data_IF_557511897564
#
_entry.id   IF_557511897564
#
_cell.length_a   1.000
_cell.length_b   1.000
_cell.length_c   1.000
_cell.angle_alpha   90.00
_cell.angle_beta   90.00
_cell.angle_gamma   90.00
#
_symmetry.space_group_name_H-M   'P 1'
#
loop_
_entity.id
_entity.type
_entity.pdbx_description
1 polymer ?
#
# COMPACT_ATOMS: atom_id res chain seq x y z
N UNK A 1 6.49 -2.80 -1.64
CA UNK A 1 6.14 -1.58 -1.04
C UNK A 1 4.78 -0.85 -1.47
N UNK A 2 4.11 -0.30 -2.73
CA UNK A 2 2.77 -0.18 -2.79
C UNK A 2 1.51 -0.58 -2.81
N UNK A 3 1.84 -2.25 -2.97
CA UNK A 3 0.46 -2.88 -2.11
C UNK A 3 0.15 -2.61 -1.50
N UNK A 4 1.58 -2.74 -0.05
CA UNK A 4 1.39 -2.93 1.48
C UNK A 4 0.67 -1.06 1.72
N UNK A 5 1.42 -0.01 1.46
CA UNK A 5 0.83 1.32 1.55
C UNK A 5 -0.60 1.27 0.92
N UNK A 6 -0.90 0.76 -0.11
CA UNK A 6 -2.29 0.90 -0.67
C UNK A 6 -3.09 -0.31 0.22
N UNK A 7 -3.25 -1.34 0.37
CA UNK A 7 -3.81 -1.61 1.33
C UNK A 7 -4.47 -1.25 2.64
N UNK A 8 -3.18 -0.66 3.13
CA UNK A 8 -3.60 -0.30 4.70
C UNK A 8 -4.45 1.04 4.70
N UNK A 9 -4.52 1.55 3.42
CA UNK A 9 -5.91 2.54 3.28
C UNK A 9 -7.39 2.17 2.89
N UNK A 10 -6.97 1.26 3.37
CA UNK A 10 -8.17 -0.02 2.39
C UNK A 10 -9.03 -0.07 3.29
N UNK A 11 -10.30 0.62 4.25
CA UNK A 11 -10.60 0.31 5.41
C UNK A 11 -12.26 0.25 5.19
N UNK A 12 -12.70 0.53 3.76
CA UNK A 12 -14.11 0.56 3.60
C UNK A 12 -14.44 -0.81 3.42
N UNK A 13 -16.08 -0.35 3.87
CA UNK A 13 -16.61 -2.15 3.66
C UNK A 13 -16.07 -2.83 2.29
N UNK A 14 -16.02 -2.23 1.17
CA UNK A 14 -16.41 -2.89 -0.18
C UNK A 14 -14.52 -3.17 -0.64
N UNK A 15 -13.61 -2.85 0.07
CA UNK A 15 -12.26 -2.86 0.13
C UNK A 15 -11.29 -3.55 1.37
N UNK A 16 -11.75 -3.66 2.29
CA UNK A 16 -11.69 -4.29 3.48
C UNK A 16 -10.64 -5.98 3.91
N UNK A 17 -11.38 -6.64 2.55
CA UNK A 17 -10.35 -7.48 2.07
C UNK A 17 -9.23 -7.18 1.57
N UNK A 18 -8.79 -5.93 0.80
CA UNK A 18 -7.56 -5.49 0.35
C UNK A 18 -6.12 -5.16 1.86
N UNK A 19 -7.28 -4.65 2.59
CA UNK A 19 -6.79 -4.45 3.93
C UNK A 19 -6.15 -5.63 4.89
N UNK A 20 -6.38 -6.66 4.32
CA UNK A 20 -5.59 -8.06 4.67
C UNK A 20 -3.96 -8.49 4.26
N UNK A 21 -3.77 -7.75 3.09
CA UNK A 21 -2.51 -7.92 2.54
C UNK A 21 -1.91 -6.79 3.69
N UNK A 22 -2.19 -5.91 4.14
CA UNK A 22 -1.27 -5.14 4.91
C UNK A 22 -1.42 -6.07 6.65
N UNK A 23 -2.34 -6.38 7.10
CA UNK A 23 -2.60 -7.29 8.61
C UNK A 23 -2.42 -8.57 8.29
N UNK A 24 -2.41 -9.44 7.49
CA UNK A 24 -1.18 -10.74 7.05
C UNK A 24 0.38 -11.04 6.59
N UNK A 25 0.40 -9.40 6.10
CA UNK A 25 2.09 -9.37 5.98
C UNK A 25 3.14 -9.25 7.72
N UNK A 26 3.96 -10.31 7.90
CA UNK A 26 4.41 -10.20 8.80
C UNK A 26 6.02 -9.65 9.00
N UNK A 27 6.81 -10.61 7.53
CA UNK A 27 7.96 -9.69 7.42
C UNK A 27 8.29 -9.91 6.15
N UNK A 28 9.46 -9.19 5.53
CA UNK A 28 9.92 -8.50 4.56
C UNK A 28 11.25 -8.66 3.72
N UNK A 29 11.59 -9.66 3.45
CA UNK A 29 13.38 -9.57 3.06
C UNK A 29 13.56 -8.80 1.66
N UNK A 30 14.36 -7.51 1.68
CA UNK A 30 15.07 -6.84 0.59
C UNK A 30 16.23 -7.57 -0.28
N UNK A 31 16.20 -7.73 -1.42
CA UNK A 31 17.88 -8.23 -1.80
C UNK A 31 17.90 -7.21 -2.87
N UNK A 32 19.07 -5.88 -2.26
CA UNK A 32 19.97 -5.14 -3.19
C UNK A 32 18.42 -4.43 -3.74
N UNK A 33 17.69 -4.08 -3.09
CA UNK A 33 16.62 -2.87 -3.96
C UNK A 33 16.98 -1.49 -3.54
N UNK A 34 17.16 -1.06 -4.28
CA UNK A 34 17.35 1.01 -4.36
C UNK A 34 16.81 1.34 -3.48
N UNK A 35 16.49 1.52 -2.22
CA UNK A 35 15.55 2.39 -1.37
C UNK A 35 15.94 3.77 -1.24
N UNK A 36 16.73 4.75 -1.34
CA UNK A 36 17.65 5.91 -1.29
C UNK A 36 18.38 6.32 -2.65
N UNK A 37 17.72 7.41 -2.98
CA UNK A 37 17.95 7.84 -4.66
C UNK A 37 16.20 8.68 -5.13
N UNK A 38 16.16 9.51 -4.98
CA UNK A 38 14.70 10.20 -5.74
C UNK A 38 15.35 11.02 -6.70
N UNK A 39 16.00 11.36 -7.31
CA UNK A 39 16.53 11.80 -8.29
C UNK A 39 16.33 11.00 -9.35
N UNK A 40 15.66 11.05 -10.62
CA UNK A 40 15.42 10.41 -11.56
C UNK A 40 16.97 9.98 -12.71
N UNK A 41 18.28 10.65 -12.12
CA UNK A 41 19.25 10.57 -12.43
C UNK A 41 19.83 9.18 -12.00
N UNK A 42 19.39 9.01 -9.89
CA UNK A 42 19.84 7.29 -9.67
C UNK A 42 18.96 6.72 -10.12
N UNK A 43 18.12 6.56 -10.33
CA UNK A 43 16.94 5.78 -11.20
C UNK A 43 17.60 5.11 -12.54
N UNK A 44 18.03 6.16 -13.16
CA UNK A 44 18.28 5.83 -14.13
C UNK A 44 19.95 5.17 -14.55
N UNK A 45 20.70 5.66 -13.46
CA UNK A 45 21.94 5.17 -13.67
C UNK A 45 21.33 3.54 -13.12
N UNK A 46 20.95 3.79 -11.84
CA UNK A 46 20.53 1.82 -11.84
C UNK A 46 20.01 1.54 -12.89
N UNK A 47 19.18 1.75 -13.44
CA UNK A 47 18.19 0.75 -14.61
C UNK A 47 19.20 0.25 -15.46
N UNK A 48 20.31 1.15 -15.89
CA UNK A 48 21.12 1.61 -17.26
C UNK A 48 22.45 -0.10 -16.56
N UNK A 49 22.86 -0.42 -15.19
CA UNK A 49 23.51 -0.81 -14.99
C UNK A 49 23.27 -2.45 -14.68
N UNK A 50 21.52 -2.32 -14.20
CA UNK A 50 20.48 -3.29 -14.67
C UNK A 50 20.81 -4.17 -16.04
N UNK A 51 20.16 -2.77 -16.72
CA UNK A 51 20.26 -3.68 -18.23
C UNK A 51 21.63 -3.65 -18.51
N UNK A 52 22.47 -3.16 -18.41
CA UNK A 52 24.46 -3.83 -19.00
C UNK A 52 24.49 -5.16 -18.18
N UNK A 53 23.93 -5.28 -16.81
CA UNK A 53 23.83 -6.43 -16.07
C UNK A 53 22.91 -7.61 -16.83
N UNK A 54 21.71 -7.06 -17.44
CA UNK A 54 20.93 -8.01 -18.14
C UNK A 54 21.24 -9.09 -19.22
N UNK A 55 21.22 -10.64 -18.94
CA UNK A 55 21.15 -11.25 -20.17
C UNK A 55 20.53 -10.85 -21.22
N UNK A 56 20.87 -11.25 -22.39
CA UNK A 56 19.57 -10.93 -23.54
C UNK A 56 18.43 -12.17 -23.72
N UNK A 57 17.79 -11.59 -22.88
CA UNK A 57 16.20 -12.19 -23.29
C UNK A 57 15.12 -11.71 -22.41
N UNK A 58 15.69 -10.87 -21.09
CA UNK A 58 14.86 -9.81 -20.35
C UNK A 58 14.73 -8.47 -20.69
N UNK A 59 13.59 -8.54 -21.45
CA UNK A 59 13.34 -7.33 -21.57
C UNK A 59 14.16 -6.41 -22.59
N UNK A 60 14.02 -5.24 -23.69
CA UNK A 60 14.86 -5.06 -24.86
C UNK A 60 15.50 -4.08 -23.65
N UNK A 61 17.06 -3.79 -23.33
CA UNK A 61 17.59 -2.58 -22.57
C UNK A 61 16.59 -1.34 -22.55
N UNK A 62 16.16 -0.76 -23.56
CA UNK A 62 15.62 0.16 -24.06
C UNK A 62 14.28 0.36 -23.38
N UNK A 63 13.16 -0.31 -23.30
CA UNK A 63 12.12 -0.92 -22.60
C UNK A 63 12.24 -0.48 -20.99
N UNK A 64 13.19 -1.27 -20.71
CA UNK A 64 13.37 -1.39 -19.17
C UNK A 64 14.04 -0.09 -18.90
N UNK A 65 14.78 0.72 -19.32
CA UNK A 65 15.26 1.54 -18.77
C UNK A 65 14.04 3.26 -18.82
N UNK A 66 13.66 2.85 -20.48
CA UNK A 66 12.77 3.82 -20.32
C UNK A 66 11.25 4.00 -19.41
N UNK A 67 11.03 2.73 -18.99
CA UNK A 67 10.01 2.26 -17.73
C UNK A 67 10.08 2.93 -16.45
N UNK A 68 11.79 2.76 -16.13
CA UNK A 68 11.95 2.99 -14.72
C UNK A 68 12.75 4.44 -15.30
N UNK A 69 12.84 5.27 -16.00
CA UNK A 69 12.75 6.71 -15.76
C UNK A 69 11.61 6.84 -15.62
N UNK A 70 10.25 6.99 -16.80
CA UNK A 70 9.11 7.21 -16.41
C UNK A 70 8.11 6.57 -15.05
N UNK A 71 8.64 6.24 -14.16
CA UNK A 71 8.15 5.72 -12.56
C UNK A 71 9.06 6.22 -11.60
N UNK A 72 10.07 6.41 -11.91
CA UNK A 72 11.27 6.79 -11.14
C UNK A 72 10.87 7.89 -10.07
N UNK A 73 9.81 8.59 -10.35
CA UNK A 73 8.31 9.63 -9.09
C UNK A 73 7.97 8.94 -8.61
N UNK A 74 7.24 8.21 -9.23
CA UNK A 74 6.11 7.00 -8.50
C UNK A 74 6.84 6.04 -7.89
N UNK A 75 8.24 5.46 -8.01
CA UNK A 75 8.72 4.67 -7.10
C UNK A 75 9.85 5.24 -5.60
N UNK A 76 9.79 6.48 -6.11
CA UNK A 76 10.22 7.43 -4.64
C UNK A 76 9.15 7.85 -3.87
N UNK A 77 7.92 8.40 -4.37
CA UNK A 77 6.78 8.18 -3.49
C UNK A 77 5.91 6.92 -3.03
N UNK A 78 6.50 5.97 -3.44
CA UNK A 78 6.61 4.48 -2.87
C UNK A 78 7.28 4.37 -1.53
N UNK A 79 8.42 4.51 -1.62
CA UNK A 79 9.54 4.46 -0.45
C UNK A 79 9.06 5.30 0.55
N UNK A 80 8.95 7.06 0.12
CA UNK A 80 8.17 7.58 1.21
C UNK A 80 7.25 7.71 2.10
N UNK A 81 6.31 6.66 1.12
CA UNK A 81 4.81 6.10 1.96
C UNK A 81 4.81 5.12 2.68
N UNK A 82 6.04 4.58 2.72
CA UNK A 82 6.20 2.90 3.29
C UNK A 82 6.77 3.11 4.32
N UNK A 83 8.14 4.19 4.36
CA UNK A 83 8.99 4.51 5.71
C UNK A 83 8.18 4.51 7.24
N UNK A 84 6.93 5.22 6.85
CA UNK A 84 6.39 5.38 8.29
C UNK A 84 5.57 4.14 8.91
N UNK A 85 5.28 3.00 7.61
CA UNK A 85 4.05 1.67 8.44
C UNK A 85 5.47 0.91 8.15
N UNK A 86 7.04 0.79 8.41
CA UNK A 86 8.08 -0.06 8.13
C UNK A 86 7.80 -0.84 9.41
N UNK A 87 7.70 0.15 10.45
CA UNK A 87 7.78 -0.54 12.11
C UNK A 87 6.29 -2.02 12.20
N UNK A 88 6.15 -1.63 11.29
CA UNK A 88 4.57 -2.60 11.21
C UNK A 88 4.76 -4.37 10.73
N UNK A 89 6.43 -4.23 10.09
CA UNK A 89 6.72 -5.40 10.02
C UNK A 89 8.05 -6.08 10.00
N UNK A 90 8.44 -7.16 10.62
CA UNK A 90 9.89 -7.39 10.01
C UNK A 90 10.69 -7.21 9.22
N UNK A 91 11.56 -6.52 9.18
CA UNK A 91 12.11 -6.12 7.45
C UNK A 91 13.78 -6.72 7.84
N UNK A 92 13.84 -6.95 6.75
CA UNK A 92 15.50 -7.60 6.87
C UNK A 92 16.37 -7.37 5.07
N UNK A 93 17.11 -6.36 5.53
CA UNK A 93 17.87 -5.96 4.28
C UNK A 93 19.10 -6.63 3.70
N UNK A 94 19.18 -7.35 2.68
CA UNK A 94 20.30 -7.70 2.29
C UNK A 94 21.42 -6.87 0.77
N UNK A 95 22.33 -6.69 0.84
CA UNK A 95 23.41 -6.13 0.34
C UNK A 95 24.39 -7.20 -0.44
N UNK A 96 24.50 -6.97 -1.87
CA UNK A 96 25.66 -7.35 -2.84
C UNK A 96 27.26 -6.91 -1.78
N UNK A 97 28.02 -7.84 -1.58
CA UNK A 97 29.43 -7.71 -1.35
C UNK A 97 30.08 -7.80 -2.14
N UNK A 98 30.38 -8.34 -3.17
CA UNK A 98 30.81 -8.45 -4.83
C UNK A 98 30.48 -7.74 -6.04
N UNK A 99 31.39 -6.79 -6.29
CA UNK A 99 30.78 -5.63 -7.25
C UNK A 99 30.66 -7.11 -8.84
N UNK A 100 29.47 -6.53 -9.19
CA UNK A 100 28.55 -7.10 -10.33
C UNK A 100 30.01 -6.97 -11.82
N UNK A 101 30.07 -7.72 -12.39
CA UNK A 101 30.85 -7.65 -13.64
C UNK A 101 29.88 -7.44 -14.72
N UNK A 102 29.71 -6.17 -15.68
CA UNK A 102 29.50 -5.18 -16.75
C UNK A 102 30.02 -5.54 -18.03
N UNK A 103 30.93 -6.64 -18.16
CA UNK A 103 31.85 -6.85 -19.14
C UNK A 103 32.70 -5.93 -19.56
N UNK A 104 32.80 -5.22 -20.41
CA UNK A 104 33.95 -3.97 -20.97
C UNK A 104 33.78 -2.83 -19.92
N UNK A 105 32.54 -2.46 -19.29
CA UNK A 105 32.57 -1.32 -18.63
C UNK A 105 32.75 -1.38 -17.32
N UNK A 106 33.44 -2.67 -16.90
CA UNK A 106 34.44 -3.01 -15.49
C UNK A 106 33.11 -3.59 -14.57
N UNK A 107 33.76 -3.45 -13.10
CA UNK A 107 32.50 -4.51 -12.06
C UNK A 107 33.06 -2.96 -11.24
N UNK A 108 31.28 -3.21 -10.42
CA UNK A 108 30.31 -1.86 -10.22
C UNK A 108 29.20 -2.87 -9.12
N UNK A 109 29.17 -1.87 -7.85
CA UNK A 109 27.84 -2.56 -7.27
C UNK A 109 26.56 -1.78 -8.29
N UNK A 110 25.57 -3.01 -8.34
CA UNK A 110 24.50 -2.27 -8.99
C UNK A 110 23.67 -1.64 -8.02
N UNK A 111 23.77 -1.65 -6.56
CA UNK A 111 23.22 -0.76 -5.71
C UNK A 111 23.94 -0.62 -4.89
N UNK A 112 24.20 1.28 -4.15
CA UNK A 112 24.80 0.98 -2.85
C UNK A 112 24.70 0.68 -1.75
N UNK A 113 24.95 0.47 -0.71
CA UNK A 113 24.96 -0.40 0.07
C UNK A 113 24.41 0.37 0.93
N UNK A 114 24.14 1.82 1.18
CA UNK A 114 23.54 2.93 2.11
C UNK A 114 21.94 2.56 1.27
N UNK A 115 21.86 2.47 -0.47
CA UNK A 115 20.77 1.94 -0.53
C UNK A 115 19.87 1.03 -0.72
N UNK A 116 20.84 0.02 -0.71
CA UNK A 116 20.18 -1.48 -0.33
C UNK A 116 20.23 -1.85 1.11
N UNK A 117 20.75 -1.20 1.90
CA UNK A 117 20.48 -1.06 3.52
C UNK A 117 20.55 -0.60 4.27
N UNK A 118 19.71 0.16 4.02
CA UNK A 118 19.64 1.77 4.66
C UNK A 118 19.04 1.76 6.09
N UNK A 119 20.05 2.83 7.27
CA UNK A 119 19.98 2.40 8.76
C UNK A 119 18.67 2.82 9.07
N UNK A 120 17.65 1.78 9.47
CA UNK A 120 15.99 2.86 9.85
C UNK A 120 16.39 1.86 11.07
N UNK A 121 16.03 2.23 12.09
CA UNK A 121 15.42 1.24 13.06
C UNK A 121 14.34 0.17 13.38
N UNK A 122 14.93 -0.73 14.03
CA UNK A 122 14.14 -2.22 14.01
C UNK A 122 14.18 -2.72 12.96
N UNK A 123 14.82 -2.43 12.31
CA UNK A 123 15.62 -3.43 11.03
C UNK A 123 16.83 -4.47 11.10
N UNK A 124 16.33 -5.54 10.54
CA UNK A 124 18.21 -6.49 10.13
C UNK A 124 18.73 -6.45 9.07
N UNK A 125 19.94 -6.34 8.73
CA UNK A 125 20.96 -6.05 7.96
C UNK A 125 21.76 -7.12 7.82
N UNK A 126 22.05 -7.57 6.73
CA UNK A 126 23.65 -8.61 5.98
C UNK A 126 23.93 -8.48 4.43
N UNK A 127 25.29 -8.25 4.95
CA UNK A 127 25.87 -9.03 3.56
C UNK A 127 25.53 -10.15 3.04
N UNK A 128 25.44 -10.52 1.59
CA UNK A 128 25.92 -11.43 1.00
C UNK A 128 26.91 -11.49 0.03
N UNK A 129 28.03 -12.23 0.24
CA UNK A 129 29.22 -12.62 -0.14
C UNK A 129 29.04 -13.48 -1.80
N UNK A 130 28.27 -12.13 -2.84
CA UNK A 130 27.78 -12.46 -4.13
C UNK A 130 27.66 -10.94 -4.83
N UNK A 131 27.64 -10.98 -6.11
CA UNK A 131 27.35 -9.65 -6.68
C UNK A 131 26.02 -9.78 -6.95
N UNK A 132 25.54 -8.60 -7.36
CA UNK A 132 23.77 -8.52 -7.55
C UNK A 132 22.80 -9.49 -8.65
N UNK A 133 23.51 -9.87 -9.02
CA UNK A 133 22.90 -11.50 -9.69
C UNK A 133 22.71 -12.24 -9.03
N UNK A 134 24.15 -12.74 -7.87
CA UNK A 134 24.34 -14.10 -7.03
C UNK A 134 23.30 -14.07 -5.89
N UNK A 135 23.14 -12.20 -5.23
CA UNK A 135 22.70 -12.48 -3.95
C UNK A 135 21.68 -13.56 -3.72
N UNK A 136 20.87 -13.73 -4.77
CA UNK A 136 19.61 -14.66 -4.78
C UNK A 136 19.81 -16.11 -5.27
N UNK A 137 20.58 -16.40 -5.86
CA UNK A 137 21.15 -17.84 -6.37
C UNK A 137 22.06 -18.33 -5.30
N UNK A 138 21.65 -19.80 -4.63
CA UNK A 138 22.76 -20.24 -3.75
C UNK A 138 22.71 -21.32 -4.53
N UNK A 139 24.18 -21.75 -4.76
CA UNK A 139 24.71 -23.45 -5.33
C UNK A 139 24.90 -24.07 -4.01
N UNK A 140 25.14 -24.01 -2.85
CA UNK A 140 25.48 -24.44 -1.83
C UNK A 140 24.51 -24.11 -1.00
N UNK A 141 23.92 -24.69 -0.51
CA UNK A 141 22.93 -24.97 1.35
C UNK A 141 23.80 -24.63 2.77
N UNK A 142 25.06 -25.11 2.11
CA UNK A 142 25.11 -24.58 3.60
C UNK A 142 26.59 -23.39 3.17
N UNK A 143 26.09 -22.64 2.20
CA UNK A 143 26.41 -21.05 2.15
C UNK A 143 26.15 -20.21 3.06
N UNK A 144 26.87 -19.23 3.71
CA UNK A 144 26.96 -18.07 4.76
C UNK A 144 25.22 -17.58 4.31
N UNK A 145 25.03 -16.88 2.74
CA UNK A 145 24.22 -16.50 2.40
C UNK A 145 22.66 -17.00 2.66
N UNK A 146 23.32 -18.19 1.89
CA UNK A 146 21.39 -19.13 2.08
C UNK A 146 21.22 -19.65 3.39
N UNK A 147 22.22 -19.96 4.49
CA UNK A 147 22.02 -19.69 5.91
C UNK A 147 21.23 -18.89 6.52
N UNK A 148 21.54 -17.73 6.52
CA UNK A 148 21.28 -15.94 6.55
C UNK A 148 19.61 -16.04 6.18
N UNK A 149 19.50 -16.22 4.92
CA UNK A 149 18.04 -16.16 4.53
C UNK A 149 17.06 -17.04 5.30
N UNK A 150 17.65 -18.48 5.04
CA UNK A 150 16.36 -19.74 5.72
C UNK A 150 16.40 -19.13 7.09
N UNK A 151 17.37 -18.92 7.89
CA UNK A 151 17.35 -18.55 9.43
C UNK A 151 15.97 -17.24 10.23
N UNK A 152 16.89 -16.18 8.94
CA UNK A 152 15.28 -15.10 9.05
C UNK A 152 14.25 -16.06 8.53
N UNK A 153 14.19 -16.67 7.35
CA UNK A 153 12.99 -16.50 6.88
C UNK A 153 12.08 -17.65 7.49
N UNK A 154 12.64 -18.51 8.43
CA UNK A 154 12.12 -19.40 9.46
C UNK A 154 11.73 -18.94 11.25
N UNK A 155 12.27 -17.98 11.37
CA UNK A 155 12.08 -17.14 12.17
C UNK A 155 11.13 -16.35 12.35
N UNK A 156 10.85 -15.61 10.61
CA UNK A 156 9.56 -14.64 10.88
C UNK A 156 8.29 -16.12 10.43
N UNK A 157 8.45 -16.93 10.04
CA UNK A 157 7.30 -18.11 9.37
C UNK A 157 6.82 -18.07 10.97
N UNK A 158 8.23 -19.18 12.21
CA UNK A 158 7.38 -19.29 13.37
C UNK A 158 6.71 -18.33 14.43
N UNK A 159 7.26 -17.19 14.00
CA UNK A 159 6.23 -15.99 14.61
C UNK A 159 4.89 -15.64 14.28
N UNK A 160 5.39 -15.49 12.88
CA UNK A 160 4.08 -14.84 12.16
C UNK A 160 2.95 -15.41 12.55
N UNK A 161 2.13 -16.76 12.53
CA UNK A 161 0.93 -16.76 12.65
C UNK A 161 0.14 -16.55 13.96
N UNK A 162 0.65 -16.37 15.11
CA UNK A 162 0.33 -15.78 16.08
C UNK A 162 0.11 -13.88 16.07
N UNK A 163 0.95 -13.51 15.37
CA UNK A 163 1.16 -11.75 15.29
C UNK A 163 0.06 -11.78 14.69
N UNK A 164 -0.02 -12.44 13.69
CA UNK A 164 -0.82 -12.25 12.32
C UNK A 164 -2.57 -12.09 13.11
N UNK A 165 -2.75 -13.70 13.57
CA UNK A 165 -4.15 -13.61 14.10
C UNK A 165 -4.71 -12.40 15.31
N UNK A 166 -3.70 -12.25 15.89
CA UNK A 166 -3.69 -11.26 16.67
C UNK A 166 -3.91 -9.51 16.23
N UNK A 167 -3.13 -9.50 15.04
CA UNK A 167 -3.37 -8.15 13.92
C UNK A 167 -5.17 -8.28 12.97
N UNK A 168 -5.68 -8.94 12.92
CA UNK A 168 -6.74 -9.45 11.86
C UNK A 168 -7.83 -9.25 13.22
N UNK A 169 -7.64 -10.15 14.14
CA UNK A 169 -8.31 -9.77 15.52
C UNK A 169 -9.12 -8.02 15.67
N UNK A 170 -7.68 -7.36 16.01
CA UNK A 170 -7.39 -5.87 16.36
C UNK A 170 -8.08 -5.70 15.28
N UNK A 171 -7.38 -5.41 14.10
CA UNK A 171 -8.60 -5.13 12.61
C UNK A 171 -9.91 -4.88 12.62
N UNK A 172 -9.84 -6.87 12.33
CA UNK A 172 -11.63 -6.69 12.71
C UNK A 172 -12.57 -5.83 13.58
N UNK A 173 -11.69 -5.23 14.91
CA UNK A 173 -12.35 -4.75 15.94
C UNK A 173 -12.34 -3.25 15.26
N UNK A 174 -11.30 -2.82 15.03
CA UNK A 174 -11.26 -1.63 14.92
C UNK A 174 -11.97 -0.80 13.64
N UNK A 175 -12.10 -1.27 13.04
CA UNK A 175 -12.80 -1.50 11.34
C UNK A 175 -14.35 -1.94 11.83
N UNK A 176 -14.97 -2.82 12.14
CA UNK A 176 -16.00 -2.45 13.06
C UNK A 176 -16.36 -1.23 13.77
N UNK A 177 -15.62 -0.76 14.98
CA UNK A 177 -16.14 0.60 15.50
C UNK A 177 -15.99 1.94 14.48
N UNK A 178 -15.02 1.83 13.62
CA UNK A 178 -15.25 2.65 12.75
C UNK A 178 -16.48 3.25 12.11
N UNK A 179 -16.97 1.56 11.25
CA UNK A 179 -18.01 2.14 10.70
C UNK A 179 -19.15 2.14 11.24
N UNK A 180 -19.51 1.36 12.84
CA UNK A 180 -20.52 1.91 13.85
C UNK A 180 -20.59 3.10 14.21
N UNK A 181 -19.19 3.98 14.28
CA UNK A 181 -19.47 5.73 14.32
C UNK A 181 -19.66 6.06 13.23
N UNK A 182 -19.10 5.77 11.62
CA UNK A 182 -19.70 6.32 10.61
C UNK A 182 -21.12 6.72 10.53
N UNK A 183 -22.15 4.64 10.87
CA UNK A 183 -23.32 4.57 10.75
C UNK A 183 -24.12 5.71 11.60
N UNK A 184 -23.52 5.90 13.17
CA UNK A 184 -24.18 7.18 13.94
C UNK A 184 -24.49 7.75 13.44
N UNK A 185 -22.80 8.68 12.69
CA UNK A 185 -22.81 10.42 12.62
C UNK A 185 -23.77 10.20 11.28
N UNK A 186 -23.77 9.59 10.57
CA UNK A 186 -25.14 9.24 9.49
C UNK A 186 -26.21 9.68 9.78
N UNK A 187 -26.78 8.86 10.74
CA UNK A 187 -27.88 8.71 11.63
C UNK A 187 -28.40 10.03 11.96
N UNK A 188 -26.91 10.69 12.79
CA UNK A 188 -27.76 12.10 13.61
C UNK A 188 -27.53 13.10 12.36
N UNK A 189 -26.79 13.18 11.33
CA UNK A 189 -27.52 13.93 10.81
C UNK A 189 -28.53 13.91 9.44
N UNK A 190 -29.00 12.84 9.02
CA UNK A 190 -30.29 12.61 8.43
C UNK A 190 -31.84 12.95 9.63
N UNK A 191 -31.40 12.86 10.91
CA UNK A 191 -32.37 12.85 11.93
C UNK A 191 -32.10 14.31 12.61
N UNK A 192 -31.67 15.34 12.41
CA UNK A 192 -31.48 16.44 12.65
C UNK A 192 -33.14 17.24 12.07
N UNK A 193 -34.30 17.39 12.68
CA UNK A 193 -34.73 17.98 11.69
C UNK A 193 -34.61 19.42 11.29
N UNK A 194 -34.71 19.82 10.02
CA UNK A 194 -35.04 20.98 9.58
C UNK A 194 -35.23 22.07 10.41
N UNK A 195 -34.66 22.90 10.87
CA UNK A 195 -35.01 23.97 12.01
C UNK A 195 -36.40 24.36 10.54
N UNK A 196 -37.79 24.34 11.06
CA UNK A 196 -38.07 24.94 9.70
C UNK A 196 -37.96 26.48 10.53
N UNK A 197 -37.35 27.24 9.53
CA UNK A 197 -37.38 28.58 10.04
C UNK A 197 -38.65 29.65 10.93
N UNK A 198 -38.34 30.12 11.90
CA UNK A 198 -39.76 30.33 12.85
C UNK A 198 -40.70 31.03 11.72
N UNK A 199 -41.75 30.76 11.50
CA UNK A 199 -42.86 31.71 10.83
C UNK A 199 -42.34 33.25 11.04
N UNK A 200 -41.99 33.92 10.21
CA UNK A 200 -42.19 35.26 10.03
C UNK A 200 -44.00 35.24 9.92
N UNK A 201 -44.61 36.36 10.97
CA UNK A 201 -45.91 36.41 10.84
C UNK A 201 -46.01 37.00 9.36
N UNK A 202 -46.86 36.72 8.40
CA UNK A 202 -47.29 37.60 7.83
C UNK A 202 -48.34 39.06 7.93
N UNK A 203 -47.70 40.45 7.61
CA UNK A 203 -48.09 41.41 7.90
C UNK A 203 -49.36 40.96 6.71
N UNK A 204 -50.75 40.99 7.49
CA UNK A 204 -51.88 40.91 6.51
C UNK A 204 -52.23 42.71 6.06
N UNK A 205 -51.78 42.70 4.50
CA UNK A 205 -51.55 44.19 3.57
C UNK A 205 -53.30 43.35 3.13
N UNK A 206 -54.30 44.38 3.43
CA UNK A 206 -55.80 44.35 2.46
C UNK A 206 -55.22 44.85 1.57
N UNK A 207 -55.83 43.89 0.15
CA UNK A 207 -55.43 44.63 -1.30
C UNK A 207 -55.98 43.62 -2.01
N UNK A 208 -56.66 44.14 -3.15
CA UNK A 208 -58.06 43.58 -3.62
C UNK A 208 -57.29 43.32 -4.87
N UNK A 209 -58.25 42.09 -5.86
CA UNK A 209 -58.01 41.47 -7.10
C UNK A 209 -57.38 40.66 -7.45
N UNK A 210 -57.51 39.41 -7.90
CA UNK A 210 -57.65 38.79 -9.89
C UNK A 210 -56.22 37.99 -10.09
N UNK A 211 -57.26 36.82 -10.30
CA UNK A 211 -56.88 36.00 -11.74
C UNK A 211 -55.42 34.99 -11.73
N UNK A 212 -56.06 33.79 -11.50
CA UNK A 212 -55.94 32.68 -12.47
C UNK A 212 -54.68 31.69 -12.66
N UNK A 213 -54.56 30.27 -12.35
CA UNK A 213 -54.30 29.77 -13.23
C UNK A 213 -53.10 28.87 -14.47
N UNK A 214 -52.38 28.23 -13.97
CA UNK A 214 -51.67 27.09 -14.07
C UNK A 214 -50.22 26.36 -14.37
N UNK A 215 -50.33 25.03 -14.00
CA UNK A 215 -48.52 24.69 -14.65
C UNK A 215 -48.03 23.86 -13.37
N UNK A 216 -48.19 22.15 -12.98
CA UNK A 216 -47.79 21.55 -12.88
C UNK A 216 -46.05 20.93 -12.73
N UNK A 217 -46.19 19.75 -11.58
CA UNK A 217 -45.67 18.69 -11.21
C UNK A 217 -43.91 18.47 -11.31
N UNK A 218 -43.40 17.93 -10.33
CA UNK A 218 -42.67 16.80 -10.35
C UNK A 218 -41.72 16.45 -8.87
N UNK A 219 -42.78 15.59 -8.43
CA UNK A 219 -41.87 14.61 -7.31
C UNK A 219 -41.58 13.39 -7.29
N UNK A 220 -39.97 13.14 -6.98
CA UNK A 220 -39.26 11.83 -6.47
C UNK A 220 -38.85 11.58 -5.67
N UNK A 221 -39.46 10.31 -4.60
CA UNK A 221 -39.02 9.80 -3.31
C UNK A 221 -38.48 8.11 -3.38
N UNK A 222 -37.42 7.76 -2.56
CA UNK A 222 -37.43 6.58 -3.69
C UNK A 222 -37.84 6.06 -1.91
N UNK A 223 -38.36 4.76 -2.08
CA UNK A 223 -39.07 3.87 -0.50
C UNK A 223 -37.87 2.78 -0.39
N UNK A 224 -37.90 2.66 0.72
CA UNK A 224 -36.93 1.06 0.94
C UNK A 224 -37.99 0.09 1.32
N UNK A 225 -37.33 -1.11 0.57
CA UNK A 225 -37.86 -2.65 0.54
C UNK A 225 -36.87 -3.08 1.74
N UNK A 226 -37.34 -3.73 2.43
CA UNK A 226 -37.05 -5.06 3.51
C UNK A 226 -38.12 -6.14 2.90
N UNK A 227 -37.72 -7.31 2.74
CA UNK A 227 -38.43 -8.51 3.11
C UNK A 227 -37.40 -9.81 3.61
N UNK A 228 -38.33 -9.95 4.90
CA UNK A 228 -38.33 -11.31 5.68
C UNK A 228 -38.62 -12.14 5.06
N UNK A 229 -38.20 -13.45 4.81
CA UNK A 229 -38.59 -15.07 4.06
C UNK A 229 -38.51 -15.78 4.53
N UNK A 230 -39.36 -16.95 5.94
CA UNK A 230 -39.07 -17.73 6.87
C UNK A 230 -38.97 -18.86 6.56
N UNK A 231 -38.67 -19.31 7.60
CA UNK A 231 -38.35 -21.12 7.33
C UNK A 231 -39.34 -22.12 7.65
N UNK A 232 -39.45 -22.79 6.78
CA UNK A 232 -40.04 -24.50 6.98
C UNK A 232 -38.81 -25.43 5.82
N UNK A 233 -38.17 -26.42 6.48
CA UNK A 233 -38.16 -27.91 6.25
C UNK A 233 -36.82 -27.94 7.23
#
# INVERSE_FOLDING_TARGET
MRALTYAQTRTGYKVAHDYNIFSCTYGILFFGTPHHGSSPATWLDYAKRIGAAATAGVMSKSNLVSALENESETLQNITDYFVPIMRNFNIFFFWEQEPTSLGRLGRTYIVSHESAAPSYDETERAAIAADHRGMVRFDDPRSQGFRMVVDALLRYCDDAPNVIRQRCRDTARSLGLARSREAAETLRRNFHPREVAPHMPMRVESGLDGFSIAGTSRSETFHSICNSGDSKT
#
